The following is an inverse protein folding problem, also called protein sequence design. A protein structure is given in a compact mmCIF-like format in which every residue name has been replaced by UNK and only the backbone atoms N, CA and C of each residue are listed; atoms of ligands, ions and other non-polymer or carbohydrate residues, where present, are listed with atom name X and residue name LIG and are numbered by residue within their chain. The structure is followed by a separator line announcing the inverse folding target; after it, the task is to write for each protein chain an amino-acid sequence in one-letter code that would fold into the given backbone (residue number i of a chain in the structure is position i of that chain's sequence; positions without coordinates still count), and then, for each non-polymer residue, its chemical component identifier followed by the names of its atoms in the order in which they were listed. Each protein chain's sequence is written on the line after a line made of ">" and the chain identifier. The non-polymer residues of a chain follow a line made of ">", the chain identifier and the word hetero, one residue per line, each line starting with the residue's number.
data_IF_001538024639
#
_entry.id   IF_001538024639
#
_cell.length_a   1.000
_cell.length_b   1.000
_cell.length_c   1.000
_cell.angle_alpha   90.00
_cell.angle_beta   90.00
_cell.angle_gamma   90.00
#
_symmetry.space_group_name_H-M   'P 1'
#
loop_
_entity.id
_entity.type
_entity.pdbx_description
1 polymer ?
#
# COMPACT_ATOMS: atom_id res chain seq x y z
N UNK A 1 -16.00 -10.96 18.42
CA UNK A 1 -14.41 -11.02 19.18
C UNK A 1 -14.41 -9.89 19.94
N UNK A 2 -14.17 -9.41 20.59
CA UNK A 2 -13.66 -7.74 21.07
C UNK A 2 -12.09 -8.12 21.90
N UNK A 3 -10.84 -7.61 21.60
CA UNK A 3 -10.36 -7.97 22.58
C UNK A 3 -9.29 -7.20 22.07
N UNK A 4 -9.53 -5.90 23.14
CA UNK A 4 -8.55 -4.81 23.66
C UNK A 4 -7.85 -5.14 24.98
N UNK A 5 -6.90 -5.67 25.32
CA UNK A 5 -6.59 -6.28 26.90
C UNK A 5 -5.54 -5.16 27.31
N UNK A 6 -5.23 -3.95 26.41
CA UNK A 6 -4.42 -2.93 26.97
C UNK A 6 -4.10 -1.91 25.36
N UNK A 7 -4.27 -0.86 25.47
CA UNK A 7 -3.69 0.50 24.51
C UNK A 7 -2.60 -0.53 23.86
N UNK A 8 -2.61 -0.37 22.21
CA UNK A 8 -2.04 -0.71 21.34
C UNK A 8 -1.42 -2.09 21.49
N UNK A 9 -2.07 -3.19 22.23
CA UNK A 9 -2.16 -4.59 22.09
C UNK A 9 -2.16 -5.15 20.64
N UNK A 10 -3.29 -4.57 19.61
CA UNK A 10 -3.24 -4.55 18.36
C UNK A 10 -1.91 -4.49 18.01
N UNK A 11 -1.26 -3.48 17.73
CA UNK A 11 -0.51 -2.86 16.86
C UNK A 11 0.88 -3.63 17.29
N UNK A 12 1.39 -4.03 18.52
CA UNK A 12 2.47 -5.19 19.21
C UNK A 12 1.71 -6.52 18.59
N UNK A 13 0.51 -7.38 18.56
CA UNK A 13 0.32 -8.36 18.28
C UNK A 13 0.44 -8.54 16.32
N UNK A 14 0.61 -7.59 15.89
CA UNK A 14 0.56 -7.53 14.00
C UNK A 14 2.36 -7.22 14.23
N UNK A 15 2.82 -6.31 15.15
CA UNK A 15 4.67 -6.46 14.65
C UNK A 15 5.13 -7.60 14.74
N UNK A 16 4.70 -8.44 16.15
CA UNK A 16 5.36 -9.57 16.39
C UNK A 16 4.86 -10.55 15.31
N UNK A 17 3.34 -10.96 14.83
CA UNK A 17 3.24 -11.54 13.45
C UNK A 17 3.81 -11.31 12.26
N UNK A 18 4.28 -10.14 12.30
CA UNK A 18 5.17 -9.59 10.88
C UNK A 18 6.52 -10.01 11.26
N UNK A 19 6.82 -10.10 12.41
CA UNK A 19 8.41 -10.30 12.52
C UNK A 19 8.92 -11.71 13.08
N UNK A 20 7.32 -13.04 13.05
CA UNK A 20 7.58 -14.23 12.57
C UNK A 20 7.38 -14.94 11.00
N UNK A 21 7.44 -13.79 10.34
CA UNK A 21 6.86 -14.01 9.13
C UNK A 21 5.90 -13.82 8.44
N UNK A 22 5.22 -13.01 8.71
CA UNK A 22 3.66 -13.50 8.47
C UNK A 22 3.57 -12.34 7.07
N UNK A 23 2.41 -12.00 6.41
CA UNK A 23 2.27 -11.29 5.50
C UNK A 23 0.60 -10.47 5.92
N UNK A 24 1.07 -9.36 6.18
CA UNK A 24 0.05 -8.32 6.27
C UNK A 24 -0.78 -7.58 5.27
N UNK A 25 -1.44 -7.66 4.38
CA UNK A 25 -2.92 -6.86 3.30
C UNK A 25 -3.51 -5.91 3.89
N UNK A 26 -3.43 -4.90 3.30
CA UNK A 26 -4.63 -3.58 3.32
C UNK A 26 -5.35 -3.30 2.00
N UNK A 27 -6.18 -3.67 2.12
CA UNK A 27 -7.29 -3.68 1.26
C UNK A 27 -8.77 -2.55 1.89
N UNK A 28 -8.16 -1.21 2.22
CA UNK A 28 -8.92 -0.35 3.08
C UNK A 28 -9.99 0.15 1.97
N UNK A 29 -11.08 0.78 2.94
CA UNK A 29 -12.22 1.32 2.13
C UNK A 29 -12.16 2.78 2.26
N UNK A 30 -11.42 3.21 2.85
CA UNK A 30 -10.88 4.85 2.91
C UNK A 30 -9.47 5.03 2.43
N UNK A 31 -8.59 6.25 2.64
CA UNK A 31 -7.57 6.56 1.69
C UNK A 31 -6.39 6.30 2.02
N UNK A 32 -6.91 5.93 3.93
CA UNK A 32 -5.65 6.31 4.94
C UNK A 32 -5.49 4.81 6.12
N UNK A 33 -5.26 3.68 5.45
CA UNK A 33 -5.05 2.42 6.23
C UNK A 33 -3.78 3.10 7.21
N UNK A 34 -4.44 2.29 8.66
CA UNK A 34 -3.83 2.53 10.28
C UNK A 34 -3.77 4.12 10.57
N UNK A 35 -4.44 4.69 10.04
CA UNK A 35 -4.31 6.19 10.08
C UNK A 35 -5.07 6.70 11.66
N UNK A 36 -6.49 6.28 12.00
CA UNK A 36 -7.35 6.89 13.02
C UNK A 36 -7.04 5.61 14.32
N UNK A 37 -6.97 5.84 15.39
CA UNK A 37 -7.69 4.78 16.37
C UNK A 37 -9.05 4.67 16.55
N UNK A 38 -9.64 4.06 17.67
CA UNK A 38 -10.96 3.29 17.53
C UNK A 38 -11.86 4.57 18.58
N UNK A 39 -10.94 6.03 18.65
CA UNK A 39 -11.16 6.85 18.91
C UNK A 39 -11.64 8.04 17.98
N UNK A 40 -11.25 7.83 16.97
CA UNK A 40 -11.12 8.55 15.31
C UNK A 40 -9.57 9.67 15.66
N UNK A 41 -8.81 9.44 16.72
CA UNK A 41 -7.52 10.34 16.96
C UNK A 41 -6.30 9.64 16.00
N UNK A 42 -6.12 10.62 15.68
CA UNK A 42 -4.75 9.83 14.73
C UNK A 42 -3.18 9.48 15.11
N UNK A 43 -3.04 7.93 15.09
CA UNK A 43 -2.36 7.03 15.64
C UNK A 43 -0.95 6.78 14.19
N UNK A 44 -1.18 7.13 12.95
CA UNK A 44 -0.29 6.71 12.05
C UNK A 44 0.45 5.43 12.06
N UNK A 45 0.16 4.34 12.20
CA UNK A 45 0.46 3.24 12.69
C UNK A 45 1.53 2.04 11.21
N UNK A 46 0.96 2.87 9.96
CA UNK A 46 0.99 2.21 8.87
C UNK A 46 2.64 1.82 8.51
N UNK A 47 3.37 3.57 8.96
CA UNK A 47 4.91 3.46 8.94
C UNK A 47 5.56 2.01 9.76
N UNK A 48 5.02 2.29 10.80
CA UNK A 48 5.70 1.51 12.34
C UNK A 48 5.18 0.02 12.18
N UNK A 49 4.33 -0.52 10.92
CA UNK A 49 3.64 -2.02 10.63
C UNK A 49 4.68 -2.19 8.91
N UNK A 50 5.18 -1.18 8.78
CA UNK A 50 5.81 -1.60 7.25
C UNK A 50 5.31 -1.18 6.46
N UNK A 51 4.44 -0.36 5.81
CA UNK A 51 3.87 -0.05 4.94
C UNK A 51 4.33 1.37 4.49
N UNK A 52 5.59 1.38 2.87
CA UNK A 52 5.55 2.47 2.29
C UNK A 52 4.66 4.02 2.18
N UNK A 53 3.96 3.90 2.65
CA UNK A 53 2.58 4.60 1.91
C UNK A 53 3.09 6.09 2.22
N UNK A 54 3.57 7.24 0.93
CA UNK A 54 3.33 8.51 1.18
C UNK A 54 1.80 9.47 1.10
N UNK A 55 1.85 10.31 2.07
CA UNK A 55 0.95 11.19 2.33
C UNK A 55 -0.06 10.60 3.45
N UNK A 56 0.36 9.81 4.15
CA UNK A 56 -0.53 9.43 5.51
C UNK A 56 0.26 10.23 6.62
N UNK A 57 -0.51 11.53 6.19
CA UNK A 57 0.01 12.06 7.79
C UNK A 57 -1.02 13.65 7.78
N UNK A 58 -1.50 14.26 8.53
CA UNK A 58 -1.89 16.05 8.86
C UNK A 58 -0.43 16.17 9.26
N UNK A 59 0.42 16.97 8.19
CA UNK A 59 1.53 17.01 8.28
C UNK A 59 2.41 16.72 7.21
N UNK A 60 3.33 17.23 6.31
CA UNK A 60 3.96 16.62 5.26
C UNK A 60 5.23 15.75 6.48
N UNK A 61 4.88 14.32 5.77
CA UNK A 61 5.53 13.33 6.70
C UNK A 61 7.37 13.87 5.92
N UNK A 62 8.01 13.89 7.04
CA UNK A 62 9.40 14.48 6.81
C UNK A 62 10.33 13.82 7.05
N UNK A 63 10.00 12.71 6.83
CA UNK A 63 10.51 11.25 6.38
C UNK A 63 10.35 10.47 4.91
N UNK A 64 9.99 10.96 4.01
CA UNK A 64 10.28 11.15 2.81
C UNK A 64 12.06 11.78 2.52
N UNK A 65 12.75 10.92 1.73
CA UNK A 65 14.02 11.36 1.73
C UNK A 65 13.97 12.55 0.66
N UNK A 66 15.22 13.52 0.91
CA UNK A 66 15.13 14.57 0.08
C UNK A 66 15.25 14.35 -1.12
N UNK A 67 14.59 14.98 -2.34
CA UNK A 67 14.14 14.43 -3.85
C UNK A 67 13.44 13.62 -4.42
N UNK A 68 12.71 12.82 -2.54
CA UNK A 68 11.11 11.61 -3.43
C UNK A 68 10.35 12.67 -4.03
N UNK A 69 10.18 12.09 -5.27
CA UNK A 69 9.42 12.95 -6.58
C UNK A 69 7.98 12.32 -6.08
N UNK A 70 7.44 11.79 -5.42
CA UNK A 70 6.46 10.68 -4.98
C UNK A 70 5.74 11.37 -3.94
N UNK A 71 4.63 11.90 -3.83
CA UNK A 71 3.86 12.77 -2.95
C UNK A 71 2.34 12.17 -2.91
N UNK A 72 1.50 11.73 -1.76
CA UNK A 72 0.33 11.72 -1.99
C UNK A 72 -0.62 13.10 -2.13
N UNK A 73 -1.88 13.34 -2.52
CA UNK A 73 -2.92 14.92 -2.86
C UNK A 73 -4.24 13.97 -2.23
N UNK A 74 -4.68 15.64 -2.51
CA UNK A 74 -5.86 15.65 -2.33
C UNK A 74 -7.27 15.77 -3.36
N UNK A 75 -6.53 16.36 -4.02
CA UNK A 75 -7.19 15.90 -5.19
C UNK A 75 -5.86 15.53 -6.66
N UNK A 76 -6.36 15.09 -7.34
CA UNK A 76 -5.52 14.81 -9.08
C UNK A 76 -5.24 16.20 -9.68
N UNK A 77 -3.64 15.99 -9.89
CA UNK A 77 -3.04 17.23 -10.40
C UNK A 77 -3.51 17.78 -11.75
N UNK A 78 -4.28 19.28 -11.64
CA UNK A 78 -5.09 19.72 -12.61
C UNK A 78 -4.25 19.26 -14.49
N UNK A 79 -5.10 18.99 -14.75
CA UNK A 79 -4.87 18.39 -16.33
C UNK A 79 -3.69 17.21 -16.32
N UNK A 80 -3.76 16.50 -15.48
CA UNK A 80 -2.73 15.34 -15.48
C UNK A 80 -3.62 14.15 -16.12
N UNK A 81 -3.60 13.53 -17.40
CA UNK A 81 -3.66 12.63 -17.76
C UNK A 81 -3.37 10.90 -17.17
N UNK A 82 -4.02 10.68 -16.08
CA UNK A 82 -3.45 9.25 -14.89
C UNK A 82 -3.30 7.95 -15.51
N UNK A 83 -2.73 7.30 -15.90
CA UNK A 83 -3.38 5.66 -16.33
C UNK A 83 -1.98 4.93 -15.15
N UNK A 84 -3.21 3.79 -14.80
CA UNK A 84 -2.58 3.11 -13.81
C UNK A 84 -1.79 1.68 -15.08
N UNK A 85 -0.58 1.36 -14.72
CA UNK A 85 0.18 -0.05 -15.14
C UNK A 85 0.10 -0.67 -14.43
N UNK A 86 -0.05 -2.02 -15.02
CA UNK A 86 -0.40 -3.29 -13.62
C UNK A 86 0.62 -4.37 -14.55
N UNK A 87 1.50 -4.78 -13.27
CA UNK A 87 2.18 -6.36 -13.43
C UNK A 87 1.20 -7.32 -13.77
N UNK A 88 0.44 -7.73 -14.75
CA UNK A 88 -0.19 -9.00 -14.71
C UNK A 88 0.32 -10.28 -15.31
N UNK A 89 1.56 -10.41 -15.04
CA UNK A 89 2.44 -11.63 -15.11
C UNK A 89 1.79 -11.98 -13.34
N UNK A 90 2.42 -10.86 -12.41
CA UNK A 90 2.20 -11.18 -11.32
C UNK A 90 0.82 -11.21 -10.38
N UNK A 91 -0.30 -10.55 -11.25
CA UNK A 91 -1.75 -10.30 -11.10
C UNK A 91 -2.56 -10.36 -12.49
N UNK A 92 -2.47 -12.07 -12.60
CA UNK A 92 -3.48 -12.84 -13.45
C UNK A 92 -5.00 -11.87 -13.60
N UNK A 93 -5.24 -12.23 -14.63
CA UNK A 93 -6.95 -11.37 -14.78
C UNK A 93 -6.93 -10.46 -14.66
N UNK A 94 -6.82 -9.45 -13.96
CA UNK A 94 -6.66 -7.64 -14.68
C UNK A 94 -6.53 -7.06 -15.36
N UNK A 95 -6.99 -5.74 -15.84
CA UNK A 95 -6.36 -4.80 -17.51
C UNK A 95 -5.05 -4.74 -17.17
N UNK A 96 -4.31 -4.69 -18.35
CA UNK A 96 -3.18 -4.01 -18.22
C UNK A 96 -2.85 -2.89 -17.77
N UNK A 97 -3.84 -1.94 -18.28
CA UNK A 97 -3.72 -0.26 -17.54
C UNK A 97 -5.26 -0.18 -17.69
N UNK A 98 -5.56 0.61 -16.54
CA UNK A 98 -6.70 1.38 -15.98
C UNK A 98 -6.53 3.15 -15.76
N UNK A 99 -7.95 3.61 -16.17
CA UNK A 99 -7.59 5.06 -15.77
C UNK A 99 -7.91 5.46 -14.31
N UNK A 100 -7.22 6.73 -13.79
CA UNK A 100 -7.74 7.18 -12.43
C UNK A 100 -8.52 7.68 -12.19
N UNK A 101 -9.46 7.02 -11.41
CA UNK A 101 -10.67 6.91 -11.19
C UNK A 101 -11.35 8.83 -11.46
N UNK A 102 -12.22 9.06 -12.26
CA UNK A 102 -13.22 10.71 -12.55
C UNK A 102 -13.30 10.73 -11.64
N UNK A 103 -14.32 10.20 -10.56
CA UNK A 103 -15.44 10.57 -9.66
C UNK A 103 -14.88 9.55 -8.64
N UNK A 104 -15.79 9.64 -7.33
CA UNK A 104 -15.75 9.50 -5.70
C UNK A 104 -14.77 10.29 -5.13
N UNK A 105 -14.02 9.79 -3.90
CA UNK A 105 -13.04 10.04 -3.72
C UNK A 105 -11.30 9.88 -4.27
N UNK A 106 -11.29 10.81 -4.75
CA UNK A 106 -10.11 11.18 -5.15
C UNK A 106 -8.45 10.83 -4.76
N UNK A 107 -8.71 11.17 -3.43
CA UNK A 107 -7.83 11.22 -2.48
C UNK A 107 -6.11 10.04 -2.91
N UNK A 108 -5.20 10.31 -2.76
CA UNK A 108 -4.11 9.39 -3.32
C UNK A 108 -3.12 8.95 -2.53
N UNK A 109 -2.84 7.99 -2.37
CA UNK A 109 -1.75 7.81 -1.03
C UNK A 109 -0.90 6.51 -1.37
N UNK A 110 0.06 6.75 -2.52
CA UNK A 110 0.41 5.88 -3.22
C UNK A 110 2.10 5.02 -1.84
N UNK A 111 2.25 4.28 -2.60
CA UNK A 111 3.20 3.12 -1.58
C UNK A 111 4.45 3.59 -2.58
N UNK A 112 5.85 3.88 -2.04
CA UNK A 112 7.14 4.29 -2.81
C UNK A 112 8.38 3.74 -2.34
N UNK A 113 8.51 3.13 -3.22
CA UNK A 113 10.05 2.50 -2.79
C UNK A 113 10.95 3.61 -1.95
N UNK A 114 10.85 4.84 -2.27
CA UNK A 114 12.32 5.61 -1.53
C UNK A 114 11.96 5.47 -0.10
N UNK A 115 10.71 4.87 0.45
CA UNK A 115 10.39 5.01 1.85
C UNK A 115 10.99 2.97 2.48
N UNK A 116 11.43 2.56 1.61
CA UNK A 116 11.34 1.28 2.02
C UNK A 116 13.49 1.08 1.64
N UNK A 117 13.60 0.24 2.78
CA UNK A 117 15.23 0.52 3.25
C UNK A 117 16.06 -0.17 2.27
N UNK A 118 17.17 0.11 1.76
CA UNK A 118 17.92 -0.57 1.24
C UNK A 118 18.20 -2.48 1.32
N UNK A 119 18.12 -2.76 0.70
CA UNK A 119 18.38 -4.39 1.49
C UNK A 119 16.83 -5.13 1.57
N UNK A 120 15.84 -4.25 1.74
CA UNK A 120 14.56 -4.96 1.38
C UNK A 120 13.72 -5.25 -0.11
N UNK A 121 12.57 -5.89 -0.04
CA UNK A 121 12.54 -6.06 -1.49
C UNK A 121 11.39 -5.45 -1.31
N UNK A 122 11.15 -4.37 -2.61
CA UNK A 122 9.74 -3.65 -3.07
C UNK A 122 9.46 -4.76 -4.78
N UNK A 123 8.21 -4.42 -5.15
CA UNK A 123 7.86 -5.12 -5.75
C UNK A 123 6.88 -3.92 -6.06
N UNK A 124 6.85 -3.22 -7.26
CA UNK A 124 5.71 -2.18 -7.32
C UNK A 124 4.39 -3.09 -8.58
N UNK A 125 2.97 -3.57 -7.84
CA UNK A 125 2.08 -4.39 -8.84
C UNK A 125 1.04 -3.61 -9.65
N UNK A 126 0.86 -2.47 -9.28
CA UNK A 126 0.17 -1.08 -10.26
C UNK A 126 0.68 -0.01 -10.05
N UNK A 127 1.59 0.79 -11.06
CA UNK A 127 1.98 2.21 -10.87
C UNK A 127 1.14 2.81 -11.55
N UNK A 128 1.18 4.00 -11.27
CA UNK A 128 0.65 5.25 -11.53
C UNK A 128 1.38 6.27 -12.24
N UNK A 129 0.95 6.91 -14.02
CA UNK A 129 1.55 7.66 -14.25
C UNK A 129 0.90 8.36 -15.16
N UNK A 130 1.65 9.75 -15.33
CA UNK A 130 0.72 10.83 -16.62
C UNK A 130 1.45 10.16 -17.81
N UNK A 131 0.65 10.61 -19.01
CA UNK A 131 1.13 10.69 -20.58
C UNK A 131 2.71 10.99 -21.14
N UNK A 132 3.03 12.25 -19.96
CA UNK A 132 4.67 12.24 -20.05
C UNK A 132 5.43 11.52 -19.54
N UNK A 133 4.99 9.51 -19.09
CA UNK A 133 5.55 9.02 -17.75
C UNK A 133 5.98 9.32 -16.97
N UNK A 134 5.16 10.53 -15.95
CA UNK A 134 5.73 10.90 -15.15
C UNK A 134 4.95 10.06 -13.94
N UNK A 135 6.12 9.05 -13.01
CA UNK A 135 5.48 8.20 -11.99
C UNK A 135 5.54 9.19 -11.03
N UNK A 136 3.97 8.66 -10.05
CA UNK A 136 3.65 9.18 -8.76
C UNK A 136 2.90 8.35 -7.82
N UNK A 137 3.79 7.20 -7.91
CA UNK A 137 3.99 6.32 -6.74
C UNK A 137 2.53 5.04 -7.99
N UNK A 138 2.97 3.88 -6.48
CA UNK A 138 1.88 2.66 -6.70
C UNK A 138 0.73 2.53 -5.63
N UNK A 139 -0.19 1.96 -6.84
CA UNK A 139 -1.35 1.77 -6.27
C UNK A 139 -1.61 0.39 -5.31
N UNK A 140 -0.52 -0.55 -6.33
CA UNK A 140 -0.55 -1.26 -4.99
C UNK A 140 0.98 -2.25 -5.30
N UNK A 141 1.44 -2.60 -4.01
CA UNK A 141 3.08 -2.73 -3.70
C UNK A 141 3.21 -4.12 -2.55
N UNK A 142 4.00 -4.53 -2.84
CA UNK A 142 4.58 -5.60 -2.10
C UNK A 142 5.97 -5.45 -1.24
N UNK A 143 5.80 -5.69 -0.82
CA UNK A 143 7.21 -5.29 0.15
C UNK A 143 7.64 -6.82 0.99
N UNK A 144 9.15 -7.21 1.39
CA UNK A 144 9.67 -7.90 2.35
C UNK A 144 10.27 -7.52 3.32
N UNK A 145 10.24 -6.85 4.38
CA UNK A 145 11.41 -6.77 4.89
C UNK A 145 12.92 -7.63 5.45
N UNK A 146 13.61 -7.45 4.64
CA UNK A 146 14.44 -8.18 5.01
C UNK A 146 15.65 -7.72 5.85
N UNK A 147 15.83 -6.53 6.34
CA UNK A 147 16.59 -5.35 6.83
C UNK A 147 15.88 -4.64 8.41
N UNK A 148 14.98 -3.90 7.60
CA UNK A 148 14.35 -3.25 8.37
C UNK A 148 13.41 -4.14 9.13
N UNK A 149 12.88 -2.89 10.12
CA UNK A 149 11.08 -3.33 10.58
C UNK A 149 10.48 -3.19 10.01
N UNK A 150 9.58 -3.91 10.28
CA UNK A 150 9.76 -5.27 11.08
C UNK A 150 10.45 -6.42 9.99
N UNK A 151 11.44 -6.64 10.77
CA UNK A 151 12.02 -7.76 9.85
C UNK A 151 11.64 -9.63 9.64
N UNK A 152 11.84 -9.61 8.35
CA UNK A 152 11.29 -10.79 8.01
C UNK A 152 9.70 -10.62 7.55
N UNK A 153 9.18 -9.59 8.12
CA UNK A 153 7.56 -9.24 7.92
C UNK A 153 7.39 -9.08 6.03
N UNK A 154 6.26 -9.05 5.78
CA UNK A 154 5.89 -8.86 4.42
C UNK A 154 4.65 -8.20 4.25
N UNK A 155 4.66 -7.40 3.60
CA UNK A 155 3.18 -6.13 3.22
C UNK A 155 2.50 -6.17 1.85
N UNK A 156 1.47 -6.00 1.70
CA UNK A 156 0.93 -6.00 0.00
C UNK A 156 -0.27 -4.56 0.79
N UNK A 157 0.28 -3.64 0.38
CA UNK A 157 -0.18 -2.50 0.41
C UNK A 157 -1.55 -2.42 -1.13
N UNK A 158 -2.72 -1.90 -0.97
CA UNK A 158 -3.78 -1.96 -2.16
C UNK A 158 -4.74 -0.57 -1.56
N UNK A 159 -3.99 0.10 -2.31
CA UNK A 159 -5.11 1.84 -2.41
C UNK A 159 -6.40 1.59 -2.39
N UNK A 160 -7.12 2.23 -1.97
CA UNK A 160 -8.69 1.60 -1.45
C UNK A 160 -9.54 2.02 -2.69
N UNK A 161 -9.39 2.49 -4.14
CA UNK A 161 -9.86 2.35 -4.94
C UNK A 161 -9.37 1.16 -6.35
N UNK A 162 -8.42 0.39 -6.35
CA UNK A 162 -7.98 -0.54 -6.82
C UNK A 162 -8.94 -1.69 -7.26
N UNK A 163 -9.74 -2.31 -6.42
CA UNK A 163 -10.72 -2.75 -6.15
C UNK A 163 -11.64 -2.20 -7.45
N UNK A 164 -11.89 -1.31 -7.72
CA UNK A 164 -12.93 -0.49 -8.67
C UNK A 164 -12.46 -0.34 -9.70
N UNK A 165 -11.39 0.05 -9.85
CA UNK A 165 -10.11 0.67 -11.04
C UNK A 165 -9.96 -0.84 -11.94
N UNK A 166 -9.88 -2.07 -11.49
CA UNK A 166 -9.28 -3.20 -11.79
C UNK A 166 -10.05 -3.95 -12.45
N UNK A 167 -11.95 -3.89 -11.53
CA UNK A 167 -12.74 -4.95 -11.53
C UNK A 167 -12.24 -5.74 -10.25
N UNK A 168 -13.80 -5.07 -9.15
CA UNK A 168 -13.74 -5.44 -7.99
C UNK A 168 -13.31 -6.93 -7.71
N UNK A 169 -13.82 -8.11 -8.14
CA UNK A 169 -13.90 -10.09 -8.47
C UNK A 169 -12.41 -10.01 -8.65
N UNK A 170 -11.85 -9.50 -9.85
CA UNK A 170 -10.75 -9.57 -10.40
C UNK A 170 -9.82 -9.32 -9.69
N UNK A 171 -9.23 -8.23 -9.39
CA UNK A 171 -8.86 -7.51 -8.29
C UNK A 171 -8.07 -8.46 -6.77
N UNK A 172 -9.22 -8.32 -6.29
CA UNK A 172 -9.45 -9.33 -5.03
C UNK A 172 -8.65 -10.92 -5.61
N UNK A 173 -9.49 -11.33 -6.69
CA UNK A 173 -9.06 -12.78 -6.66
C UNK A 173 -7.47 -12.90 -7.11
N UNK A 174 -6.66 -11.86 -7.90
CA UNK A 174 -5.41 -11.88 -8.10
C UNK A 174 -4.77 -11.47 -6.99
N UNK A 175 -4.88 -10.76 -6.03
CA UNK A 175 -4.55 -10.31 -4.77
C UNK A 175 -4.13 -11.45 -4.26
N UNK A 176 -5.50 -12.42 -3.77
CA UNK A 176 -5.18 -13.40 -3.13
C UNK A 176 -4.36 -14.41 -3.50
N UNK A 177 -4.24 -14.16 -5.06
CA UNK A 177 -3.61 -15.55 -5.77
C UNK A 177 -2.47 -15.45 -5.15
N UNK A 178 -2.08 -13.77 -5.75
CA UNK A 178 -0.63 -13.53 -5.21
C UNK A 178 0.12 -13.46 -3.56
N UNK A 179 -0.80 -13.27 -2.44
CA UNK A 179 -0.62 -13.20 -1.35
C UNK A 179 -0.32 -14.88 -0.90
N UNK A 180 -1.17 -15.74 -1.17
CA UNK A 180 -0.90 -16.82 -1.35
C UNK A 180 0.58 -17.65 -1.56
N UNK A 181 1.02 -17.51 -3.09
CA UNK A 181 2.10 -17.36 -3.55
C UNK A 181 3.57 -17.23 -2.61
N UNK A 182 3.02 -15.66 -2.01
CA UNK A 182 4.19 -15.61 -0.85
C UNK A 182 4.37 -15.78 0.62
N UNK A 183 2.91 -16.81 0.81
CA UNK A 183 3.18 -16.76 2.26
C UNK A 183 3.20 -18.39 2.58
N UNK A 184 4.18 -18.84 1.12
CA UNK A 184 4.34 -20.45 0.72
C UNK A 184 3.77 -21.27 2.15
N UNK A 185 2.59 -22.17 1.21
CA UNK A 185 2.46 -23.80 2.05
C UNK A 185 4.17 -24.17 1.81
N UNK A 186 5.01 -24.27 2.48
CA UNK A 186 5.65 -25.56 2.86
C UNK A 186 4.79 -26.96 1.92
N UNK A 187 5.15 -27.23 0.74
CA UNK A 187 5.66 -28.24 -0.12
C UNK A 187 6.59 -29.05 0.48
#
# INVERSE_FOLDING_TARGET
>A
VRSLKADGDVERALVRYLGEGGLLMTIPFQPYPFYYDETGQPNLAAGRLGFPIAGSGAGQRDDLPEGANVRGWEQPPAGAELTFHVDTQALPGVPATAPFPAAGDQRWRPATQALVAKGDVYLPLARLTDAAGKWYGDGIAYVEHKTSAPKNGKNLYVWMRMPEVLGAEEALFALFQFAAGKVGFAR
#
